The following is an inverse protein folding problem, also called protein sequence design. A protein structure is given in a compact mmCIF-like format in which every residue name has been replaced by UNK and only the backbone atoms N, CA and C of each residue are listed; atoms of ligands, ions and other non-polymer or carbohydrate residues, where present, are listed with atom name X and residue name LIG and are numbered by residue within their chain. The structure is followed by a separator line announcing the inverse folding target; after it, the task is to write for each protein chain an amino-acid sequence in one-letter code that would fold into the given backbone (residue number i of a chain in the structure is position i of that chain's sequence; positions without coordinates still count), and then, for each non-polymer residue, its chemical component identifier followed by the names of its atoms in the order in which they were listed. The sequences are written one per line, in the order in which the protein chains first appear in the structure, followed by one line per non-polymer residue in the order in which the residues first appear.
data_IF_775982347449
#
_entry.id   IF_775982347449
#
_cell.length_a   1.000
_cell.length_b   1.000
_cell.length_c   1.000
_cell.angle_alpha   90.00
_cell.angle_beta   90.00
_cell.angle_gamma   90.00
#
_symmetry.space_group_name_H-M   'P 1'
#
loop_
_entity.id
_entity.type
_entity.pdbx_description
1 polymer ?
#
# COMPACT_ATOMS: atom_id res chain seq x y z
N UNK A 1 6.85 7.83 -37.05
CA UNK A 1 5.71 8.03 -36.81
C UNK A 1 5.73 6.26 -35.41
N UNK A 2 5.98 6.95 -34.20
CA UNK A 2 5.87 5.84 -33.16
C UNK A 2 4.80 4.62 -33.34
N UNK A 3 5.59 3.58 -33.21
CA UNK A 3 4.76 2.29 -33.23
C UNK A 3 3.61 2.24 -32.39
N UNK A 4 2.16 1.91 -32.68
CA UNK A 4 1.05 2.15 -31.84
C UNK A 4 1.53 1.32 -30.58
N UNK A 5 1.05 2.04 -29.55
CA UNK A 5 1.00 1.37 -28.20
C UNK A 5 -0.11 0.66 -28.09
N UNK A 6 0.72 -0.72 -27.63
CA UNK A 6 -0.19 -1.69 -27.01
C UNK A 6 -1.04 -1.32 -26.25
N UNK A 7 -2.38 -2.06 -26.23
CA UNK A 7 -3.85 -1.91 -25.43
C UNK A 7 -3.71 -3.65 -24.55
N UNK A 8 -3.82 -3.13 -23.38
CA UNK A 8 -3.88 -4.43 -22.26
C UNK A 8 -5.38 -4.46 -21.92
N UNK A 9 -5.42 -6.12 -21.78
CA UNK A 9 -7.24 -6.38 -20.84
C UNK A 9 -6.82 -6.14 -19.76
N UNK A 10 -8.24 -5.81 -19.10
CA UNK A 10 -8.10 -5.83 -17.89
C UNK A 10 -9.09 -6.70 -17.63
N UNK A 11 -9.34 -7.34 -15.87
CA UNK A 11 -10.37 -7.70 -15.34
C UNK A 11 -10.31 -7.24 -13.65
N UNK A 12 -11.52 -7.19 -13.69
CA UNK A 12 -11.46 -6.87 -12.08
C UNK A 12 -12.03 -7.17 -11.37
N UNK A 13 -11.95 -7.25 -9.96
CA UNK A 13 -12.26 -8.66 -8.91
C UNK A 13 -12.78 -7.52 -7.52
N UNK A 14 -14.18 -7.65 -6.87
CA UNK A 14 -14.35 -6.93 -6.00
C UNK A 14 -14.48 -5.18 -6.03
N UNK A 15 -16.09 -4.90 -6.26
CA UNK A 15 -16.00 -4.26 -7.23
C UNK A 15 -16.82 -2.69 -5.96
N UNK A 16 -16.13 -3.14 -4.64
CA UNK A 16 -16.51 -1.87 -3.79
C UNK A 16 -16.09 -0.32 -4.09
N UNK A 17 -16.07 0.40 -3.22
CA UNK A 17 -15.38 2.11 -2.75
C UNK A 17 -13.78 1.74 -3.81
N UNK A 18 -13.16 1.08 -3.36
CA UNK A 18 -11.84 1.53 -4.33
C UNK A 18 -11.70 0.38 -5.72
N UNK A 19 -12.51 -0.47 -5.72
CA UNK A 19 -12.39 -0.88 -7.32
C UNK A 19 -13.41 -0.44 -8.06
N UNK A 20 -14.23 0.70 -7.54
CA UNK A 20 -14.61 1.57 -8.89
C UNK A 20 -13.61 2.67 -8.61
N UNK A 21 -12.87 2.96 -7.95
CA UNK A 21 -11.52 4.20 -7.79
C UNK A 21 -10.49 3.21 -9.04
N UNK A 22 -10.42 2.26 -9.10
CA UNK A 22 -9.25 1.67 -9.97
C UNK A 22 -9.81 1.51 -11.47
N UNK A 23 -10.87 0.56 -11.20
CA UNK A 23 -12.27 0.97 -12.76
C UNK A 23 -12.13 1.99 -13.27
N UNK A 24 -12.48 3.14 -12.73
CA UNK A 24 -12.38 4.74 -13.31
C UNK A 24 -11.10 4.98 -14.01
N UNK A 25 -10.08 4.79 -13.36
CA UNK A 25 -8.80 5.41 -13.67
C UNK A 25 -8.68 4.49 -14.73
N UNK A 26 -8.55 2.89 -15.14
CA UNK A 26 -8.54 1.80 -16.00
C UNK A 26 -9.05 2.13 -17.14
N UNK A 27 -10.22 2.60 -17.27
CA UNK A 27 -11.34 2.96 -18.55
C UNK A 27 -11.09 4.39 -18.62
N UNK A 28 -10.67 5.22 -18.58
CA UNK A 28 -9.85 6.81 -18.42
C UNK A 28 -8.56 6.63 -19.36
N UNK A 29 -8.09 5.26 -19.02
CA UNK A 29 -6.72 5.21 -19.90
C UNK A 29 -7.03 4.48 -21.06
N UNK A 30 -6.36 4.63 -22.21
CA UNK A 30 -6.47 4.24 -23.50
C UNK A 30 -5.20 3.09 -23.75
N UNK A 31 -4.37 3.16 -22.31
CA UNK A 31 -3.51 1.64 -22.67
C UNK A 31 -4.40 0.63 -22.26
N UNK A 32 -5.40 0.72 -21.97
CA UNK A 32 -6.46 -0.79 -21.01
C UNK A 32 -7.83 -0.62 -21.95
N UNK A 33 -8.13 -2.37 -21.72
CA UNK A 33 -9.40 -2.07 -22.16
C UNK A 33 -10.29 -3.08 -20.94
N UNK A 34 -11.22 -2.42 -20.38
CA UNK A 34 -11.80 -3.90 -19.17
C UNK A 34 -12.68 -4.55 -19.84
N UNK A 35 -12.45 -6.12 -19.61
CA UNK A 35 -12.81 -7.22 -20.33
C UNK A 35 -14.28 -8.19 -19.52
N UNK A 36 -13.80 -7.64 -18.38
CA UNK A 36 -14.13 -8.68 -17.32
C UNK A 36 -14.66 -7.84 -16.12
N UNK A 37 -15.85 -8.21 -15.64
CA UNK A 37 -16.06 -7.35 -14.02
C UNK A 37 -16.18 -8.39 -12.66
N UNK A 38 -15.95 -8.88 -11.98
CA UNK A 38 -16.45 -9.87 -10.96
C UNK A 38 -16.75 -8.80 -9.26
N UNK A 39 -17.85 -9.18 -8.89
CA UNK A 39 -18.21 -9.30 -7.42
C UNK A 39 -19.34 -9.96 -7.00
N UNK A 40 -19.29 -10.57 -5.92
CA UNK A 40 -20.52 -11.09 -4.92
C UNK A 40 -21.48 -10.84 -5.04
N UNK A 41 -22.19 -9.54 -4.55
CA UNK A 41 -22.58 -8.46 -4.96
C UNK A 41 -23.31 -7.55 -5.88
N UNK A 42 -24.43 -8.87 -6.27
CA UNK A 42 -25.06 -8.58 -7.49
C UNK A 42 -25.17 -7.22 -7.96
N UNK A 43 -25.79 -6.18 -7.28
CA UNK A 43 -26.48 -5.03 -7.41
C UNK A 43 -24.86 -4.37 -7.86
N UNK A 44 -23.66 -4.19 -6.80
CA UNK A 44 -22.35 -3.54 -7.30
C UNK A 44 -22.03 -4.08 -8.56
N UNK A 45 -21.86 -5.59 -8.96
CA UNK A 45 -22.05 -6.31 -10.17
C UNK A 45 -22.39 -5.07 -11.53
N UNK A 46 -23.72 -5.19 -11.18
CA UNK A 46 -24.54 -4.24 -12.40
C UNK A 46 -24.40 -2.91 -12.60
N UNK A 47 -23.87 -2.20 -11.39
CA UNK A 47 -23.78 -0.62 -11.26
C UNK A 47 -22.18 -0.30 -12.23
N UNK A 48 -21.33 -1.28 -12.01
CA UNK A 48 -19.77 -1.39 -12.51
C UNK A 48 -20.45 -1.78 -13.75
N UNK A 49 -20.80 -3.15 -14.51
CA UNK A 49 -20.95 -2.93 -15.69
C UNK A 49 -21.32 -1.72 -16.73
N UNK A 50 -22.68 -1.10 -15.95
CA UNK A 50 -23.38 0.19 -16.26
C UNK A 50 -22.48 0.70 -16.66
N UNK A 51 -21.38 1.66 -15.80
CA UNK A 51 -20.72 2.88 -15.20
C UNK A 51 -19.55 2.85 -16.14
N UNK A 52 -18.59 1.46 -16.35
CA UNK A 52 -17.59 1.30 -17.18
C UNK A 52 -17.65 1.14 -18.84
N UNK A 53 -19.22 0.48 -19.18
CA UNK A 53 -19.68 -0.19 -20.17
C UNK A 53 -19.01 -1.73 -20.70
N UNK A 54 -19.32 -2.52 -19.62
CA UNK A 54 -18.38 -3.69 -19.64
C UNK A 54 -19.13 -4.74 -19.53
N UNK A 55 -19.71 -5.75 -20.83
CA UNK A 55 -21.02 -6.68 -20.83
C UNK A 55 -20.49 -8.03 -20.23
N UNK A 56 -19.27 -8.54 -19.97
CA UNK A 56 -19.06 -9.41 -18.74
C UNK A 56 -18.74 -9.35 -17.77
N UNK A 57 -19.72 -9.94 -17.36
CA UNK A 57 -19.75 -9.75 -15.19
C UNK A 57 -20.22 -11.33 -14.76
N UNK A 58 -19.21 -11.34 -13.71
CA UNK A 58 -19.44 -12.85 -13.04
C UNK A 58 -19.60 -12.88 -11.21
N UNK A 59 -20.08 -13.81 -10.27
CA UNK A 59 -19.79 -13.41 -8.91
C UNK A 59 -18.50 -14.65 -8.89
N UNK A 60 -18.05 -15.04 -9.64
CA UNK A 60 -16.73 -16.19 -9.73
C UNK A 60 -15.64 -15.71 -10.31
N UNK A 61 -14.59 -15.09 -9.80
CA UNK A 61 -13.33 -14.18 -10.32
C UNK A 61 -12.11 -16.03 -11.33
N UNK A 62 -12.31 -16.87 -10.90
CA UNK A 62 -11.95 -17.92 -11.59
C UNK A 62 -12.65 -18.02 -12.91
N UNK A 63 -13.55 -17.98 -12.91
CA UNK A 63 -14.63 -18.25 -13.93
C UNK A 63 -14.78 -17.14 -15.18
N UNK A 64 -14.64 -16.23 -14.31
CA UNK A 64 -14.62 -14.76 -15.05
C UNK A 64 -13.07 -14.35 -15.90
N UNK A 65 -12.02 -14.74 -15.22
CA UNK A 65 -10.50 -14.75 -15.79
C UNK A 65 -10.45 -16.14 -17.04
N UNK A 66 -11.33 -17.08 -16.59
CA UNK A 66 -11.28 -18.46 -17.76
C UNK A 66 -11.74 -18.11 -18.82
N UNK A 67 -13.00 -17.11 -18.78
CA UNK A 67 -13.87 -17.15 -19.65
C UNK A 67 -13.28 -15.44 -20.62
N UNK A 68 -12.66 -14.66 -19.77
CA UNK A 68 -11.97 -13.27 -20.35
C UNK A 68 -10.13 -13.42 -20.89
N UNK A 69 -9.74 -14.25 -20.46
CA UNK A 69 -8.05 -14.59 -20.49
C UNK A 69 -7.66 -12.93 -20.46
N UNK A 70 -7.66 -11.94 -19.69
CA UNK A 70 -7.13 -10.76 -19.77
C UNK A 70 -5.22 -10.84 -19.22
N UNK A 71 -4.83 -9.38 -19.60
CA UNK A 71 -3.48 -9.24 -19.51
C UNK A 71 -3.24 -9.09 -18.22
N UNK A 72 -3.95 -7.96 -17.46
CA UNK A 72 -4.07 -7.41 -16.00
C UNK A 72 -5.16 -7.94 -15.23
N UNK A 73 -4.78 -8.88 -13.63
CA UNK A 73 -5.90 -8.91 -12.90
C UNK A 73 -5.68 -8.25 -11.68
N UNK A 74 -7.13 -6.77 -11.80
CA UNK A 74 -7.23 -6.40 -10.69
C UNK A 74 -8.07 -6.67 -9.39
N UNK A 75 -7.79 -6.94 -7.96
CA UNK A 75 -8.62 -6.79 -7.15
C UNK A 75 -8.86 -6.19 -6.40
N UNK A 76 -9.76 -5.88 -5.65
CA UNK A 76 -10.15 -4.80 -4.64
C UNK A 76 -10.76 -5.43 -3.35
N UNK A 77 -10.36 -6.71 -2.79
CA UNK A 77 -10.92 -7.27 -1.80
C UNK A 77 -10.32 -7.12 -0.60
N UNK A 78 -10.63 -7.45 0.69
CA UNK A 78 -10.47 -8.06 1.98
C UNK A 78 -9.06 -8.75 1.82
N UNK A 79 -8.06 -8.74 2.66
CA UNK A 79 -6.51 -9.90 2.39
C UNK A 79 -7.05 -11.09 3.05
N UNK A 80 -8.23 -11.49 3.38
CA UNK A 80 -8.38 -13.01 4.09
C UNK A 80 -9.01 -13.53 2.50
N UNK A 81 -9.02 -13.14 1.79
CA UNK A 81 -9.53 -13.61 0.22
C UNK A 81 -8.09 -13.64 -1.00
N UNK A 82 -7.15 -12.61 -0.81
CA UNK A 82 -6.34 -12.47 -1.76
C UNK A 82 -5.47 -13.70 -2.10
N UNK A 83 -4.96 -14.76 -1.39
CA UNK A 83 -4.31 -16.08 -1.80
C UNK A 83 -4.80 -16.98 -3.21
N UNK A 84 -5.91 -17.54 -3.09
CA UNK A 84 -7.29 -17.70 -3.92
C UNK A 84 -7.23 -17.09 -5.16
N UNK A 85 -7.38 -15.25 -5.09
CA UNK A 85 -7.23 -14.58 -6.15
C UNK A 85 -5.76 -14.63 -7.06
N UNK A 86 -4.95 -14.41 -6.12
CA UNK A 86 -3.79 -14.75 -6.79
C UNK A 86 -3.45 -15.77 -7.48
N UNK A 87 -3.84 -17.05 -6.51
CA UNK A 87 -3.77 -18.51 -7.45
C UNK A 87 -4.96 -18.69 -8.41
N UNK A 88 -5.83 -18.25 -8.86
CA UNK A 88 -6.54 -17.96 -9.64
C UNK A 88 -6.33 -17.28 -11.30
N UNK A 89 -5.63 -15.88 -10.62
CA UNK A 89 -4.55 -15.15 -11.99
C UNK A 89 -3.20 -15.65 -12.45
N UNK A 90 -2.75 -16.52 -11.46
CA UNK A 90 -1.39 -17.05 -11.57
C UNK A 90 -1.93 -18.51 -13.24
N UNK A 91 -3.37 -18.83 -12.48
CA UNK A 91 -3.79 -20.31 -13.08
C UNK A 91 -4.19 -19.76 -14.93
N UNK A 92 -4.71 -18.23 -14.53
CA UNK A 92 -5.06 -17.76 -15.88
C UNK A 92 -4.18 -17.41 -16.87
N UNK A 93 -3.13 -17.48 -16.80
CA UNK A 93 -1.87 -16.87 -17.31
C UNK A 93 -2.11 -15.09 -17.35
N UNK A 94 -1.75 -14.23 -16.61
CA UNK A 94 -2.36 -13.10 -16.85
C UNK A 94 -1.02 -12.36 -16.44
N UNK A 95 -0.33 -11.58 -17.25
CA UNK A 95 1.23 -10.84 -17.14
C UNK A 95 0.85 -10.10 -15.74
N UNK A 96 0.23 -9.78 -15.20
CA UNK A 96 0.17 -8.78 -14.06
C UNK A 96 -0.68 -8.65 -12.95
N UNK A 97 -0.55 -9.01 -11.34
CA UNK A 97 -1.23 -8.83 -10.58
C UNK A 97 -1.74 -7.60 -9.83
N UNK A 98 -2.52 -6.62 -9.67
CA UNK A 98 -2.68 -5.05 -9.12
C UNK A 98 -3.69 -5.65 -8.22
N UNK A 99 -3.07 -5.12 -6.59
CA UNK A 99 -4.36 -5.23 -5.20
C UNK A 99 -4.09 -4.36 -4.28
N UNK A 100 -5.05 -4.48 -3.42
CA UNK A 100 -4.84 -3.33 -2.38
C UNK A 100 -3.94 -4.13 -1.41
N UNK A 101 -3.85 -2.84 -0.38
CA UNK A 101 -2.83 -2.79 0.77
C UNK A 101 -3.97 -3.64 1.94
N UNK A 102 -3.64 -4.30 3.17
CA UNK A 102 -1.87 -5.27 3.31
C UNK A 102 -1.90 -6.39 2.49
N UNK A 103 -0.70 -6.73 1.66
CA UNK A 103 -0.62 -7.99 1.34
C UNK A 103 -1.68 -9.11 1.60
N UNK A 104 -1.48 -9.40 2.81
CA UNK A 104 -2.02 -10.53 2.99
C UNK A 104 -2.24 -10.38 4.59
N UNK A 105 -2.85 -11.42 5.28
CA UNK A 105 -3.14 -11.69 6.81
C UNK A 105 -1.85 -12.24 7.85
N UNK A 106 -0.92 -12.90 6.88
CA UNK A 106 0.33 -13.01 8.26
C UNK A 106 1.18 -13.44 6.90
N UNK A 107 2.44 -13.32 7.59
CA UNK A 107 3.98 -13.07 7.29
C UNK A 107 4.00 -14.80 6.28
N UNK A 108 3.62 -15.72 6.30
CA UNK A 108 3.24 -17.08 5.73
C UNK A 108 3.09 -16.50 4.32
N UNK A 109 1.60 -16.55 4.45
CA UNK A 109 0.63 -16.03 3.36
C UNK A 109 1.23 -15.20 2.49
N UNK A 110 2.04 -14.37 3.06
CA UNK A 110 2.07 -13.20 1.75
C UNK A 110 3.85 -14.25 1.19
N UNK A 111 4.59 -14.21 1.42
CA UNK A 111 5.83 -15.54 0.52
C UNK A 111 4.93 -16.31 0.20
N UNK A 112 3.91 -16.91 0.09
CA UNK A 112 3.15 -17.84 -0.34
C UNK A 112 2.68 -17.64 -1.80
N UNK A 113 2.43 -16.40 -1.31
CA UNK A 113 1.93 -15.31 -2.81
C UNK A 113 3.35 -15.09 -3.55
N UNK A 114 3.97 -14.53 -3.15
CA UNK A 114 5.02 -13.43 -3.34
C UNK A 114 6.33 -14.80 -4.35
N UNK A 115 5.97 -16.05 -3.91
CA UNK A 115 6.65 -17.36 -4.39
C UNK A 115 6.05 -17.67 -5.36
N UNK A 116 4.77 -17.80 -5.00
CA UNK A 116 3.71 -18.07 -6.57
C UNK A 116 4.06 -17.67 -7.59
N UNK A 117 3.82 -16.22 -7.57
CA UNK A 117 4.08 -14.93 -8.33
C UNK A 117 4.84 -14.78 -9.09
N UNK A 118 6.33 -14.98 -8.17
CA UNK A 118 7.81 -14.96 -8.83
C UNK A 118 8.02 -16.40 -9.75
N UNK A 119 7.73 -17.34 -9.28
CA UNK A 119 7.97 -18.63 -9.92
C UNK A 119 6.54 -19.02 -11.89
N UNK A 120 5.71 -18.24 -11.25
CA UNK A 120 4.88 -18.03 -12.21
C UNK A 120 5.44 -16.75 -13.50
N UNK A 121 6.22 -15.79 -12.83
CA UNK A 121 7.18 -14.75 -13.81
C UNK A 121 5.76 -13.44 -14.19
N UNK A 122 4.69 -13.80 -13.09
CA UNK A 122 3.87 -12.55 -13.04
C UNK A 122 4.26 -11.53 -12.21
N UNK A 123 4.12 -9.77 -13.03
CA UNK A 123 4.35 -8.67 -12.36
C UNK A 123 3.69 -8.91 -11.40
N UNK A 124 3.53 -7.87 -9.96
CA UNK A 124 2.66 -7.66 -9.05
C UNK A 124 3.07 -6.48 -8.63
N UNK A 125 1.78 -5.41 -8.25
CA UNK A 125 1.41 -3.73 -7.62
C UNK A 125 0.57 -4.22 -6.79
N UNK A 126 0.98 -3.49 -5.36
CA UNK A 126 0.02 -2.94 -4.62
C UNK A 126 -0.30 -1.84 -4.43
N UNK A 127 -1.61 -1.30 -4.39
CA UNK A 127 -1.78 -0.15 -3.86
C UNK A 127 -1.26 0.97 -2.72
N UNK A 128 -0.01 1.18 -3.14
CA UNK A 128 0.40 2.56 -2.53
C UNK A 128 0.75 3.90 -3.04
N UNK A 129 -0.70 4.02 -3.56
CA UNK A 129 -0.61 4.85 -5.21
C UNK A 129 -0.41 6.21 -4.66
N UNK A 130 -0.62 7.19 -3.24
CA UNK A 130 0.11 8.11 -2.61
C UNK A 130 1.85 8.89 -2.93
N UNK A 131 2.46 7.60 -3.01
CA UNK A 131 3.51 7.95 -3.92
C UNK A 131 3.16 9.21 -5.10
N UNK A 132 2.35 8.60 -5.49
CA UNK A 132 1.94 9.80 -6.85
C UNK A 132 1.67 11.40 -6.42
N UNK A 133 1.26 10.88 -5.03
CA UNK A 133 0.62 12.54 -4.49
C UNK A 133 1.07 13.71 -4.74
N UNK A 134 1.14 14.42 -5.20
CA UNK A 134 1.69 15.81 -4.42
C UNK A 134 2.37 16.57 -3.60
N UNK A 135 1.61 16.17 -3.13
CA UNK A 135 2.61 16.76 -1.20
C UNK A 135 3.34 15.80 -0.99
N UNK A 136 3.24 14.49 -1.18
CA UNK A 136 3.96 13.60 -0.69
C UNK A 136 5.20 13.70 -1.92
N UNK A 137 5.00 13.99 -3.13
CA UNK A 137 6.26 14.27 -4.07
C UNK A 137 6.86 15.44 -3.97
N UNK A 138 6.07 16.16 -3.32
CA UNK A 138 7.14 17.83 -2.95
C UNK A 138 7.65 17.45 -1.88
N UNK A 139 7.70 16.69 -0.83
CA UNK A 139 8.56 16.05 0.89
C UNK A 139 9.70 15.28 0.25
N UNK A 140 9.28 14.66 -0.97
CA UNK A 140 10.35 13.20 -1.41
C UNK A 140 11.47 14.55 -2.12
N UNK A 141 10.64 15.61 -3.06
CA UNK A 141 11.87 16.35 -3.40
C UNK A 141 12.35 17.53 -2.66
N UNK A 142 11.94 18.07 -1.26
CA UNK A 142 12.87 18.54 -0.61
C UNK A 142 13.95 17.99 -0.06
N UNK A 143 13.85 16.29 0.58
CA UNK A 143 14.91 15.18 0.77
C UNK A 143 15.63 15.24 -0.16
N UNK A 144 15.36 14.75 -1.54
CA UNK A 144 16.62 14.66 -2.37
C UNK A 144 17.30 15.39 -2.48
N UNK A 145 16.39 16.64 -2.70
CA UNK A 145 17.14 17.90 -2.60
C UNK A 145 18.44 18.21 -1.84
N UNK A 146 18.46 17.41 -0.57
CA UNK A 146 19.44 17.71 0.28
C UNK A 146 19.23 18.62 1.57
N UNK A 147 18.25 19.50 1.17
CA UNK A 147 17.61 20.48 2.40
C UNK A 147 17.42 20.03 3.98
N UNK A 148 17.49 18.67 4.02
CA UNK A 148 17.62 18.26 5.54
C UNK A 148 18.80 18.15 6.16
N UNK A 149 19.96 17.85 5.07
CA UNK A 149 21.01 17.27 5.40
C UNK A 149 21.15 15.83 5.16
N UNK A 150 22.13 15.44 6.22
CA UNK A 150 21.97 13.86 5.75
C UNK A 150 20.85 13.14 7.27
N UNK A 151 20.40 12.71 6.34
CA UNK A 151 18.84 12.26 6.94
C UNK A 151 19.08 11.44 7.88
N UNK A 152 18.51 10.77 9.22
CA UNK A 152 19.01 10.02 9.87
C UNK A 152 18.05 9.31 10.60
N UNK A 153 16.27 9.94 10.24
CA UNK A 153 14.85 9.12 11.07
C UNK A 153 13.85 9.43 9.76
N UNK A 154 13.38 8.40 9.53
CA UNK A 154 12.11 8.52 9.13
C UNK A 154 11.03 7.84 10.10
N UNK A 155 9.65 8.77 9.70
CA UNK A 155 8.98 8.58 10.93
C UNK A 155 7.29 8.41 9.90
N UNK A 156 6.03 7.73 11.10
CA UNK A 156 5.11 7.61 10.68
C UNK A 156 3.73 7.16 11.46
N UNK A 157 2.74 8.12 11.87
CA UNK A 157 2.00 7.98 12.99
C UNK A 157 0.74 7.81 12.10
N UNK A 158 -0.54 7.36 12.95
CA UNK A 158 -1.47 7.17 12.41
C UNK A 158 -2.49 6.95 13.60
N UNK A 159 -3.77 7.51 13.92
CA UNK A 159 -4.65 7.21 14.79
C UNK A 159 -5.43 5.71 14.11
N UNK A 160 -5.34 5.96 12.89
CA UNK A 160 -6.11 4.44 12.02
C UNK A 160 -5.21 2.90 12.84
N UNK A 161 -5.87 2.11 12.37
CA UNK A 161 -5.30 0.51 13.40
C UNK A 161 -4.71 0.11 11.82
N UNK A 162 -3.57 -0.44 12.90
CA UNK A 162 -2.05 -1.50 11.86
C UNK A 162 -2.72 -1.98 10.53
N UNK A 163 -3.68 -2.77 10.64
CA UNK A 163 -4.21 -3.61 9.44
C UNK A 163 -4.52 -2.44 8.24
N UNK A 164 -5.11 -1.38 8.57
CA UNK A 164 -5.72 -0.60 8.10
C UNK A 164 -4.58 0.70 7.34
N UNK A 165 -3.56 1.25 7.83
CA UNK A 165 -2.82 2.17 7.94
C UNK A 165 -1.42 1.89 7.77
N UNK A 166 -0.81 0.62 8.95
CA UNK A 166 0.72 1.15 9.14
C UNK A 166 1.42 0.65 7.70
N UNK A 167 0.71 -0.38 6.84
CA UNK A 167 1.94 -0.31 5.50
C UNK A 167 1.82 0.89 4.73
N UNK A 168 0.68 2.12 4.73
CA UNK A 168 1.01 3.31 4.45
C UNK A 168 2.04 3.82 4.52
N UNK A 169 2.41 4.30 6.02
CA UNK A 169 2.89 4.58 7.03
C UNK A 169 4.40 4.08 6.40
N UNK A 170 4.87 2.75 6.75
CA UNK A 170 6.31 2.31 6.05
C UNK A 170 6.42 2.47 4.89
N UNK A 171 5.45 2.59 3.64
CA UNK A 171 5.83 2.50 2.55
C UNK A 171 6.13 3.84 1.57
N UNK A 172 5.39 5.25 2.81
CA UNK A 172 6.26 5.98 2.06
C UNK A 172 7.03 6.89 3.03
N UNK A 173 7.49 6.54 4.23
CA UNK A 173 8.39 6.62 5.09
C UNK A 173 10.03 6.17 4.53
N UNK A 174 9.95 4.89 4.09
CA UNK A 174 10.74 3.85 3.38
C UNK A 174 11.10 4.61 2.02
N UNK A 175 10.08 5.01 1.10
CA UNK A 175 10.31 6.00 -0.05
C UNK A 175 11.32 7.06 -0.43
N UNK A 176 11.11 7.89 1.47
CA UNK A 176 11.73 8.65 1.73
C UNK A 176 13.08 8.59 2.25
N UNK A 177 13.44 7.47 2.75
CA UNK A 177 14.35 6.48 3.09
C UNK A 177 15.35 5.85 1.84
N UNK A 178 14.98 5.92 0.45
CA UNK A 178 15.71 5.59 -0.69
C UNK A 178 15.32 4.08 -0.99
N UNK A 179 14.02 3.98 -0.38
CA UNK A 179 13.40 2.45 0.03
C UNK A 179 14.77 1.60 0.38
N UNK A 180 15.59 1.89 1.11
CA UNK A 180 16.90 1.28 2.16
C UNK A 180 16.41 -0.20 2.63
N UNK A 181 16.48 -1.34 2.72
CA UNK A 181 16.12 -2.35 3.46
C UNK A 181 16.01 -2.63 5.22
N UNK A 182 14.98 -2.40 5.98
CA UNK A 182 14.94 -2.91 7.33
C UNK A 182 15.91 -4.06 7.29
N UNK A 183 16.89 -3.62 8.38
CA UNK A 183 17.84 -4.90 9.20
C UNK A 183 17.21 -5.65 10.41
N UNK A 184 16.16 -4.87 10.87
CA UNK A 184 15.88 -5.44 12.59
C UNK A 184 14.67 -4.50 13.11
N UNK A 185 14.01 -4.85 13.71
CA UNK A 185 12.78 -4.07 14.52
C UNK A 185 12.78 -4.75 15.89
N UNK A 186 12.12 -3.36 16.85
CA UNK A 186 11.83 -4.09 17.63
C UNK A 186 9.88 -2.88 18.06
N UNK A 187 8.90 -3.84 18.08
CA UNK A 187 7.68 -3.47 18.81
C UNK A 187 7.01 -3.19 20.04
N UNK A 188 6.27 -2.80 19.64
CA UNK A 188 5.16 -3.07 21.18
C UNK A 188 3.82 -2.51 20.78
N UNK A 189 2.85 -3.19 21.46
CA UNK A 189 1.65 -3.44 21.11
C UNK A 189 1.12 -3.60 22.26
N UNK A 190 -0.53 -2.86 22.32
CA UNK A 190 -1.42 -3.13 23.64
C UNK A 190 -3.23 -2.68 23.25
N UNK A 191 -3.74 -3.44 23.99
CA UNK A 191 -5.31 -3.69 24.03
C UNK A 191 -5.90 -4.60 23.08
N UNK A 192 -7.01 -5.12 22.77
CA UNK A 192 -7.50 -6.29 22.18
C UNK A 192 -9.14 -5.90 21.93
N UNK A 193 -9.34 -4.90 21.67
CA UNK A 193 -10.96 -4.47 21.00
C UNK A 193 -11.18 -4.69 19.44
N UNK A 194 -9.94 -3.92 18.72
CA UNK A 194 -9.67 -3.32 17.39
C UNK A 194 -9.57 -4.94 16.34
N UNK A 195 -9.25 -5.91 17.36
CA UNK A 195 -9.35 -7.58 16.58
C UNK A 195 -10.36 -7.89 16.08
N UNK A 196 -12.21 -7.50 16.79
CA UNK A 196 -13.10 -7.61 16.23
C UNK A 196 -13.61 -7.11 15.28
N UNK A 197 -11.97 -6.16 14.95
CA UNK A 197 -13.12 -4.92 12.99
C UNK A 197 -12.31 -5.90 11.97
N UNK A 198 -12.90 -5.32 11.03
CA UNK A 198 -12.56 -6.37 9.84
C UNK A 198 -11.35 -6.37 9.51
N UNK A 199 -10.59 -4.93 9.74
CA UNK A 199 -8.97 -5.35 9.77
C UNK A 199 -8.47 -5.26 10.93
N UNK A 200 -8.54 -6.66 11.33
CA UNK A 200 -8.17 -7.25 13.24
C UNK A 200 -6.61 -6.84 13.14
N UNK A 201 -6.63 -5.92 14.42
CA UNK A 201 -5.61 -5.15 14.46
C UNK A 201 -5.45 -5.04 15.98
N UNK A 202 -4.13 -4.69 17.14
CA UNK A 202 -4.28 -4.24 18.25
C UNK A 202 -5.03 -3.18 18.45
N UNK A 203 -5.52 -2.50 19.32
CA UNK A 203 -5.93 -1.22 19.67
C UNK A 203 -4.49 0.02 19.32
N UNK A 204 -3.49 -0.42 19.77
CA UNK A 204 -2.19 0.18 19.50
C UNK A 204 -0.81 -0.61 19.14
N UNK A 205 -0.09 0.16 18.35
CA UNK A 205 1.42 -0.53 18.02
C UNK A 205 2.20 0.60 17.17
N UNK A 206 3.38 0.01 17.96
CA UNK A 206 4.82 0.92 17.73
C UNK A 206 5.38 0.05 16.86
N UNK A 207 6.71 0.58 16.23
CA UNK A 207 7.88 -0.17 16.14
C UNK A 207 8.29 0.81 15.64
N UNK A 208 9.88 0.55 16.39
CA UNK A 208 11.35 0.81 15.98
C UNK A 208 12.03 0.11 15.12
N UNK A 209 12.56 0.59 13.87
CA UNK A 209 13.36 -0.21 13.04
C UNK A 209 14.54 0.60 12.90
N UNK A 210 15.83 -0.48 12.22
CA UNK A 210 16.62 -0.04 11.79
C UNK A 210 16.33 -0.46 10.39
N UNK A 211 17.23 0.88 9.56
CA UNK A 211 17.58 0.63 8.01
C UNK A 211 18.87 0.49 7.73
N UNK A 212 19.62 -0.65 7.00
CA UNK A 212 20.35 -0.63 6.55
C UNK A 212 21.34 0.41 6.41
N UNK A 213 21.19 1.34 5.89
CA UNK A 213 22.00 2.86 5.42
C UNK A 213 21.92 3.55 6.89
N UNK A 214 21.70 3.23 7.74
CA UNK A 214 21.88 3.59 9.62
C UNK A 214 20.78 4.64 10.00
N UNK A 215 19.88 4.65 8.88
CA UNK A 215 18.54 5.54 9.26
C UNK A 215 18.07 4.91 10.19
N UNK A 216 16.92 5.42 11.14
CA UNK A 216 16.19 4.77 11.57
C UNK A 216 14.54 5.13 11.51
N UNK A 217 13.55 4.26 11.71
CA UNK A 217 12.01 4.30 11.01
C UNK A 217 11.31 4.19 12.79
N UNK A 218 10.54 5.05 12.65
CA UNK A 218 9.47 5.02 13.63
C UNK A 218 8.22 5.34 13.56
N UNK A 219 7.23 3.71 13.62
CA UNK A 219 5.92 3.78 13.25
C UNK A 219 5.34 3.67 14.71
N UNK A 220 3.96 4.44 14.68
CA UNK A 220 3.00 3.97 15.42
C UNK A 220 1.21 4.11 15.04
N UNK A 221 0.50 3.44 15.17
CA UNK A 221 -0.81 3.21 14.70
C UNK A 221 -1.92 3.13 15.91
N UNK A 222 -2.83 3.59 15.85
CA UNK A 222 -3.96 3.35 16.73
C UNK A 222 -4.06 4.51 18.10
N UNK A 223 -4.93 3.87 19.30
CA UNK A 223 -5.52 5.18 19.77
C UNK A 223 -4.32 5.66 20.46
N UNK A 224 -2.99 5.02 20.96
CA UNK A 224 -2.05 5.46 21.21
C UNK A 224 -0.76 6.52 20.70
N UNK A 225 -1.07 6.41 19.00
CA UNK A 225 -0.33 7.04 18.44
C UNK A 225 -0.52 8.81 18.70
N UNK A 226 0.31 9.44 17.92
CA UNK A 226 0.62 10.92 18.30
C UNK A 226 -1.00 11.00 17.69
N UNK A 227 -1.95 12.03 17.89
CA UNK A 227 -2.96 12.70 17.05
C UNK A 227 -2.14 13.82 16.12
N UNK A 228 -3.14 14.54 14.92
CA UNK A 228 -2.55 15.10 13.91
C UNK A 228 -3.69 16.21 13.83
N UNK A 229 -3.72 16.95 14.49
CA UNK A 229 -4.81 18.11 15.11
C UNK A 229 -5.13 18.63 13.84
N UNK A 230 -4.19 19.30 12.92
CA UNK A 230 -4.46 19.92 11.88
C UNK A 230 -5.27 19.66 10.75
N UNK A 231 -5.83 18.28 11.34
CA UNK A 231 -6.90 17.18 10.06
C UNK A 231 -7.99 16.64 10.41
N UNK A 232 -9.14 17.19 10.34
CA UNK A 232 -10.22 16.92 10.95
C UNK A 232 -11.08 15.23 10.58
N UNK A 233 -10.05 14.57 9.89
CA UNK A 233 -10.90 13.59 9.11
C UNK A 233 -10.19 12.20 9.64
N UNK A 234 -10.58 11.13 10.59
CA UNK A 234 -9.73 10.51 11.45
C UNK A 234 -9.07 9.64 10.65
N UNK A 235 -9.40 8.70 9.54
CA UNK A 235 -8.65 8.00 8.09
C UNK A 235 -7.32 8.56 7.66
N UNK A 236 -7.38 10.32 7.67
CA UNK A 236 -6.15 10.89 6.78
C UNK A 236 -5.52 11.13 7.88
N UNK A 237 -5.79 11.33 9.36
CA UNK A 237 -4.44 11.88 10.32
C UNK A 237 -3.51 10.61 10.35
N UNK A 238 -2.81 11.08 9.39
CA UNK A 238 -1.48 10.41 9.36
C UNK A 238 -0.43 11.89 8.82
N UNK A 239 0.71 11.39 10.19
CA UNK A 239 2.09 12.40 9.67
C UNK A 239 3.26 11.46 9.04
N UNK A 240 3.65 11.59 8.10
CA UNK A 240 4.34 10.85 7.36
C UNK A 240 5.91 11.64 7.04
N UNK A 241 7.40 11.76 7.23
CA UNK A 241 8.01 12.25 7.42
C UNK A 241 10.01 11.99 7.63
N UNK A 242 10.11 13.09 7.37
CA UNK A 242 12.13 12.51 7.57
C UNK A 242 12.58 13.70 8.30
N UNK A 243 13.50 13.40 9.00
CA UNK A 243 13.93 14.54 9.74
C UNK A 243 15.72 13.83 9.72
N UNK A 244 16.81 14.95 9.22
CA UNK A 244 18.09 15.17 8.92
C UNK A 244 18.85 16.07 10.20
N UNK A 245 19.60 16.52 9.97
CA UNK A 245 20.63 17.00 10.45
C UNK A 245 20.38 18.39 10.48
N UNK A 246 19.68 18.88 9.66
CA UNK A 246 19.29 20.49 9.34
C UNK A 246 17.92 20.72 9.35
N UNK A 247 17.10 19.65 8.95
CA UNK A 247 16.18 20.06 9.52
C UNK A 247 15.19 18.76 9.26
N UNK A 248 13.74 18.79 9.11
CA UNK A 248 12.78 18.09 8.51
C UNK A 248 11.63 18.06 7.63
N UNK A 249 11.12 17.04 7.23
CA UNK A 249 9.82 17.70 6.19
C UNK A 249 9.05 16.61 6.26
N UNK A 250 8.00 16.95 5.84
CA UNK A 250 6.64 15.84 6.47
C UNK A 250 5.44 16.07 5.54
N UNK A 251 4.65 15.09 5.51
CA UNK A 251 2.88 15.57 5.12
C UNK A 251 2.12 15.44 6.06
N UNK A 252 1.38 15.70 5.77
CA UNK A 252 -0.31 15.23 6.19
C UNK A 252 -1.21 15.18 5.68
N UNK A 253 -1.82 13.73 5.67
CA UNK A 253 -2.43 13.28 4.26
C UNK A 253 -3.12 13.71 3.97
N UNK A 254 -4.75 14.12 5.18
CA UNK A 254 -5.75 15.32 4.91
C UNK A 254 -6.93 15.02 3.84
N UNK A 255 -7.51 15.43 3.69
CA UNK A 255 -8.82 15.27 2.62
C UNK A 255 -9.21 16.71 2.39
N UNK A 256 -9.77 16.68 1.52
CA UNK A 256 -10.37 18.16 1.00
C UNK A 256 -11.11 19.00 1.60
N UNK A 257 -10.70 20.01 1.80
CA UNK A 257 -12.12 20.65 3.21
C UNK A 257 -11.44 20.04 4.76
N UNK A 258 -10.75 19.73 4.92
CA UNK A 258 -10.45 18.77 6.44
C UNK A 258 -9.23 18.94 6.86
N UNK A 259 -8.38 19.69 6.12
CA UNK A 259 -6.71 19.99 6.35
C UNK A 259 -6.04 18.70 5.77
N UNK A 260 -4.28 19.00 6.07
CA UNK A 260 -3.59 18.04 5.19
C UNK A 260 -2.93 19.39 4.60
N UNK A 261 -1.73 18.45 4.10
CA UNK A 261 -0.69 19.49 3.19
C UNK A 261 0.80 18.91 3.61
N UNK A 262 1.52 19.81 3.14
CA UNK A 262 3.05 19.40 3.82
C UNK A 262 4.07 20.10 4.40
N UNK A 263 4.97 20.22 5.00
CA UNK A 263 5.85 21.32 5.42
C UNK A 263 7.31 20.90 5.94
N UNK A 264 7.74 21.59 5.48
CA UNK A 264 9.46 21.36 5.84
C UNK A 264 10.13 22.77 6.59
N UNK A 265 10.65 22.11 7.58
CA UNK A 265 11.66 23.54 8.89
C UNK A 265 13.01 23.08 8.31
N UNK A 266 14.00 23.97 8.04
CA UNK A 266 15.15 23.55 7.26
C UNK A 266 16.12 25.11 8.24
N UNK A 267 17.58 25.03 8.07
CA UNK A 267 18.32 26.26 8.28
C UNK A 267 17.91 27.31 7.50
N UNK A 268 17.16 27.05 6.17
CA UNK A 268 16.78 28.28 5.69
C UNK A 268 15.77 28.74 6.11
N UNK A 269 14.82 28.20 7.09
CA UNK A 269 13.53 28.50 7.37
C UNK A 269 12.60 27.82 7.38
N UNK A 270 11.27 27.64 7.36
CA UNK A 270 9.93 27.19 7.18
C UNK A 270 8.98 27.80 6.08
N UNK A 271 8.76 26.17 5.55
CA UNK A 271 7.94 26.19 4.24
C UNK A 271 7.33 25.28 4.16
N UNK A 272 5.37 25.73 3.51
CA UNK A 272 4.43 24.85 3.77
C UNK A 272 3.74 24.96 2.35
N UNK A 273 3.22 24.02 2.25
CA UNK A 273 1.76 24.05 1.00
C UNK A 273 0.58 23.57 1.14
N UNK A 274 -0.31 23.50 0.54
CA UNK A 274 -1.79 22.58 0.75
C UNK A 274 -1.10 21.41 0.22
N UNK A 275 -2.00 20.47 0.41
CA UNK A 275 -2.05 18.90 -0.03
C UNK A 275 -3.39 18.16 1.01
N UNK A 276 -3.74 17.19 0.08
CA UNK A 276 -4.64 16.52 0.56
C UNK A 276 -4.55 15.54 -0.21
N UNK A 277 -5.24 14.01 -0.07
CA UNK A 277 -5.08 12.99 -0.83
C UNK A 277 -6.75 12.68 -2.03
N UNK A 278 -5.53 13.00 -3.21
CA UNK A 278 -6.68 12.59 -4.47
C UNK A 278 -6.28 11.89 -5.08
N UNK A 279 -7.72 10.93 -5.22
CA UNK A 279 -7.11 9.80 -6.44
C UNK A 279 -7.57 10.05 -7.42
N UNK A 280 -8.05 11.27 -8.08
CA UNK A 280 -7.99 11.62 -9.37
C UNK A 280 -6.97 12.22 -10.37
N UNK A 281 -6.05 12.25 -8.89
CA UNK A 281 -4.40 12.80 -9.85
C UNK A 281 -3.85 11.65 -9.58
N UNK A 282 -3.49 11.28 -7.96
CA UNK A 282 -3.02 9.87 -7.79
C UNK A 282 -3.03 8.72 -8.48
N UNK A 283 -4.14 8.18 -8.83
CA UNK A 283 -4.52 7.49 -9.79
C UNK A 283 -3.98 7.10 -11.33
N UNK A 284 -4.08 7.97 -12.34
CA UNK A 284 -4.08 7.72 -13.30
C UNK A 284 -2.29 7.48 -13.93
N UNK A 285 -1.69 8.28 -13.05
CA UNK A 285 -0.12 7.55 -13.21
C UNK A 285 0.66 6.86 -12.83
N UNK A 286 -0.36 6.62 -12.00
CA UNK A 286 0.23 4.68 -11.22
C UNK A 286 -0.63 3.66 -12.14
N UNK A 287 -1.90 4.07 -12.73
CA UNK A 287 -2.37 2.99 -13.61
C UNK A 287 -1.35 3.27 -15.28
N UNK A 288 -1.04 4.25 -15.29
CA UNK A 288 -0.11 4.41 -16.64
C UNK A 288 1.15 3.68 -16.37
N UNK A 289 1.81 3.55 -15.40
CA UNK A 289 2.86 2.66 -15.03
C UNK A 289 3.27 1.29 -14.80
N UNK A 290 1.94 0.58 -14.33
CA UNK A 290 1.25 -0.36 -15.17
C UNK A 290 1.41 -0.97 -16.74
N UNK A 291 0.75 0.23 -17.34
CA UNK A 291 1.60 -0.20 -18.81
C UNK A 291 2.93 0.40 -19.22
N UNK A 292 3.31 0.62 -18.87
CA UNK A 292 5.17 1.36 -18.70
C UNK A 292 6.09 0.05 -18.76
N UNK A 293 5.23 -0.87 -17.28
CA UNK A 293 6.20 -1.72 -16.78
C UNK A 293 6.21 -3.35 -17.85
N UNK A 294 4.82 -3.24 -18.38
CA UNK A 294 4.16 -4.21 -18.95
C UNK A 294 5.52 -4.63 -20.49
N UNK A 295 5.43 -3.21 -20.93
CA UNK A 295 6.13 -2.90 -22.01
C UNK A 295 7.79 -3.04 -21.62
N UNK A 296 8.22 -2.46 -20.69
CA UNK A 296 9.95 -2.07 -20.52
C UNK A 296 9.69 -3.03 -18.62
N UNK A 297 10.81 -4.35 -19.31
CA UNK A 297 11.02 -5.07 -17.93
C UNK A 297 11.50 -3.86 -16.74
N UNK A 298 12.65 -2.95 -17.50
CA UNK A 298 13.36 -2.02 -16.94
C UNK A 298 12.57 -0.92 -16.06
N UNK A 299 11.05 -0.69 -16.53
CA UNK A 299 10.58 0.32 -15.85
C UNK A 299 10.08 -0.50 -14.43
N UNK A 300 10.16 -0.39 -13.82
CA UNK A 300 9.78 -1.47 -12.53
C UNK A 300 8.39 -0.09 -11.70
N UNK A 301 7.84 -0.53 -11.66
CA UNK A 301 6.33 0.02 -11.22
C UNK A 301 7.00 0.71 -9.61
N UNK A 302 6.86 1.52 -9.55
CA UNK A 302 7.61 2.17 -7.61
C UNK A 302 6.49 1.42 -6.90
N UNK A 303 5.24 1.09 -6.93
CA UNK A 303 4.45 0.14 -5.76
C UNK A 303 4.43 -1.10 -6.12
N UNK A 304 5.46 -2.00 -6.78
CA UNK A 304 5.98 -3.39 -6.72
C UNK A 304 5.79 -4.31 -5.73
N UNK A 305 5.38 -5.55 -5.92
CA UNK A 305 5.00 -6.17 -4.92
C UNK A 305 6.01 -6.41 -3.95
N UNK A 306 7.51 -6.29 -4.82
CA UNK A 306 8.79 -7.01 -3.63
C UNK A 306 8.71 -5.66 -2.54
N UNK A 307 8.38 -4.28 -3.08
CA UNK A 307 8.60 -3.05 -2.20
C UNK A 307 7.78 -3.42 -1.17
N UNK A 308 6.21 -3.77 -1.65
CA UNK A 308 5.45 -3.89 -0.64
C UNK A 308 5.42 -4.80 0.64
N UNK A 309 6.36 -5.91 0.18
CA UNK A 309 6.14 -7.01 0.73
C UNK A 309 7.35 -6.85 2.04
N UNK A 310 8.11 -5.34 1.39
CA UNK A 310 9.28 -5.25 2.30
C UNK A 310 8.93 -4.65 3.93
N UNK A 311 7.69 -3.58 3.35
CA UNK A 311 6.83 -2.53 4.60
C UNK A 311 5.95 -3.94 4.81
N UNK A 312 5.31 -4.66 4.41
CA UNK A 312 4.80 -5.73 5.24
C UNK A 312 5.83 -6.61 6.34
N UNK A 313 6.89 -7.04 5.76
CA UNK A 313 7.82 -7.96 6.76
C UNK A 313 7.51 -6.98 7.88
N UNK A 314 7.96 -5.70 7.81
CA UNK A 314 8.20 -4.30 8.95
C UNK A 314 7.14 -4.89 10.17
N UNK A 315 5.85 -4.51 9.46
CA UNK A 315 4.51 -4.41 10.50
C UNK A 315 4.54 -5.79 10.90
N UNK A 316 4.81 -7.03 10.33
CA UNK A 316 4.84 -8.40 11.01
C UNK A 316 5.55 -8.30 11.93
N UNK A 317 7.08 -7.97 11.77
CA UNK A 317 8.26 -8.19 12.61
C UNK A 317 7.78 -7.17 13.76
N UNK A 318 6.97 -5.96 13.86
CA UNK A 318 6.60 -5.70 15.12
C UNK A 318 5.95 -6.44 15.72
N UNK A 319 4.62 -7.12 15.33
CA UNK A 319 3.84 -7.76 15.64
C UNK A 319 4.62 -8.96 16.67
N UNK A 320 5.56 -9.64 15.53
CA UNK A 320 6.76 -10.84 16.42
C UNK A 320 7.09 -10.41 17.41
N UNK A 321 7.70 -9.12 17.66
CA UNK A 321 8.43 -8.28 18.56
C UNK A 321 7.99 -8.12 19.76
N UNK A 322 6.79 -8.01 19.59
CA UNK A 322 5.86 -7.25 20.94
C UNK A 322 5.76 -8.38 21.82
N UNK A 323 4.94 -9.87 20.92
CA UNK A 323 5.11 -11.04 21.84
C UNK A 323 6.42 -11.43 21.82
N UNK A 324 7.34 -11.62 21.27
CA UNK A 324 8.86 -12.02 22.25
C UNK A 324 9.55 -11.32 23.08
N UNK A 325 9.05 -9.83 22.86
CA UNK A 325 9.34 -8.83 23.67
C UNK A 325 11.04 -8.79 23.66
N UNK A 326 10.82 -8.64 22.34
CA UNK A 326 12.46 -8.49 22.20
C UNK A 326 12.84 -8.33 20.47
N UNK A 327 13.86 -7.65 19.89
CA UNK A 327 15.08 -7.17 18.49
C UNK A 327 14.26 -8.88 17.74
N UNK A 328 13.67 -8.73 16.50
CA UNK A 328 13.25 -9.30 15.68
C UNK A 328 13.78 -8.64 14.57
N UNK A 329 15.01 -9.76 13.73
CA UNK A 329 15.85 -9.58 12.48
C UNK A 329 14.72 -9.86 11.54
N UNK A 330 15.36 -8.95 10.02
CA UNK A 330 14.57 -9.44 8.74
C UNK A 330 15.79 -9.80 7.94
N UNK A 331 15.30 -10.61 6.65
CA UNK A 331 13.71 -10.84 6.35
C UNK A 331 13.28 -11.65 7.04
N UNK A 332 11.98 -11.47 7.44
CA UNK A 332 10.94 -12.85 8.22
C UNK A 332 11.29 -13.66 7.44
N UNK A 333 11.36 -14.99 7.73
CA UNK A 333 10.53 -16.16 7.49
C UNK A 333 8.86 -16.58 7.76
N UNK A 334 8.61 -17.96 7.31
CA UNK A 334 7.68 -18.23 7.95
C UNK A 334 7.02 -18.45 9.16
N UNK A 335 5.78 -18.38 9.76
CA UNK A 335 5.86 -18.54 11.15
C UNK A 335 4.27 -18.74 11.46
N UNK A 336 4.05 -18.74 13.02
CA UNK A 336 2.61 -18.90 13.29
C UNK A 336 1.84 -17.48 13.08
N UNK A 337 0.48 -16.99 12.70
CA UNK A 337 -0.14 -15.83 12.32
C UNK A 337 0.06 -14.95 13.71
N UNK A 338 0.71 -13.88 12.84
CA UNK A 338 1.13 -12.85 13.76
C UNK A 338 -0.13 -12.40 14.41
N UNK A 339 -1.06 -11.74 14.10
CA UNK A 339 -1.94 -11.50 14.80
C UNK A 339 -2.77 -12.33 15.76
N UNK A 340 -3.09 -13.71 15.39
CA UNK A 340 -3.79 -14.57 16.69
C UNK A 340 -2.38 -14.81 18.07
N UNK A 341 -0.97 -14.96 17.01
CA UNK A 341 -0.04 -14.87 18.44
C UNK A 341 -0.10 -13.34 19.31
N UNK A 342 0.01 -12.28 18.76
CA UNK A 342 -0.28 -11.29 19.32
C UNK A 342 -1.73 -11.00 20.03
N UNK A 343 -2.95 -11.65 19.52
CA UNK A 343 -3.87 -11.49 20.31
C UNK A 343 -3.94 -12.07 21.79
N UNK A 344 -3.17 -13.53 21.33
CA UNK A 344 -2.87 -14.44 22.93
C UNK A 344 -2.02 -13.95 23.63
N UNK A 345 -1.09 -12.79 23.18
CA UNK A 345 -0.11 -12.66 24.09
C UNK A 345 -0.49 -11.48 24.48
N UNK A 346 -1.20 -10.21 24.12
CA UNK A 346 -1.67 -9.42 24.55
C UNK A 346 -2.62 -9.34 26.33
N UNK A 347 -2.55 -8.77 27.18
CA UNK A 347 -3.32 -9.02 28.41
C UNK A 347 -4.81 -8.82 28.12
#
# INVERSE_FOLDING_TARGET
MSAPQKTYTVAIAGLGKRGMHHGGAISKNPRFKLVGLCDLDRPRLEEAQRTFGVAYGHADARRMLAETKPDVFVFCTLPQVRLPLVRAGVEAGVKLIAYEKPIAMSMSEALDMYQLLREAGVKTVVSHQHRYGLHYQKVKEIIAGGALGRVHTVYGHSLGWMMHMMTHLIDYASWYNDDAPAEWVVGQAAGKEKFADVHSSPDYIAALVQFANGVHGIFECGAGAPDVPEVDSMWHKCRIGAQGTEGFAEVLTGKEGKGGGWRAVTKSGAISGPGHMDYEHDMPPYIQDIADWLDDPARVHPCNGETALRGFQVMMAACRSAVQRGKVTLPLGPGEPELAALQKALP
#
